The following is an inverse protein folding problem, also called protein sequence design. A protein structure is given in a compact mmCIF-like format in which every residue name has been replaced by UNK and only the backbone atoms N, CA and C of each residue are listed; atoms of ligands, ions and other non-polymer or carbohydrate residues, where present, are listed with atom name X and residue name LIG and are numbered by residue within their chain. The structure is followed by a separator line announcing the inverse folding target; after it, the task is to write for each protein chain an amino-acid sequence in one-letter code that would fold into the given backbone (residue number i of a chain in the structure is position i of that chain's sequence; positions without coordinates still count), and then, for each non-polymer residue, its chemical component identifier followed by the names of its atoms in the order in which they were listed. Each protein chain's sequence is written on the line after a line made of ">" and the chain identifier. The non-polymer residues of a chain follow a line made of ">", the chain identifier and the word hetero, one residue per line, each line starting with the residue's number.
data_IF_786424940981
#
_entry.id   IF_786424940981
#
_cell.length_a   1.000
_cell.length_b   1.000
_cell.length_c   1.000
_cell.angle_alpha   90.00
_cell.angle_beta   90.00
_cell.angle_gamma   90.00
#
_symmetry.space_group_name_H-M   'P 1'
#
loop_
_entity.id
_entity.type
_entity.pdbx_description
1 polymer ?
#
# COMPACT_ATOMS: atom_id res chain seq x y z
N UNK A 1 4.39 -62.50 -35.02
CA UNK A 1 3.47 -63.12 -34.13
C UNK A 1 3.76 -63.17 -32.94
N UNK A 2 2.66 -62.94 -31.87
CA UNK A 2 2.34 -63.01 -30.66
C UNK A 2 3.72 -63.54 -30.11
N UNK A 3 4.26 -62.99 -28.91
CA UNK A 3 2.81 -62.84 -27.53
C UNK A 3 4.36 -62.14 -26.39
N UNK A 4 3.93 -61.40 -25.67
CA UNK A 4 4.46 -61.17 -24.29
C UNK A 4 4.01 -59.93 -23.62
N UNK A 5 2.71 -59.70 -22.79
CA UNK A 5 2.65 -60.19 -21.48
C UNK A 5 3.18 -59.70 -20.14
N UNK A 6 2.09 -58.68 -19.93
CA UNK A 6 1.66 -57.49 -19.01
C UNK A 6 2.20 -58.24 -17.16
N UNK A 7 2.97 -57.75 -16.92
CA UNK A 7 3.44 -57.58 -15.70
C UNK A 7 3.07 -56.17 -14.89
N UNK A 8 1.51 -56.30 -13.82
CA UNK A 8 0.88 -55.85 -13.06
C UNK A 8 1.95 -55.47 -11.57
N UNK A 9 2.27 -54.43 -11.70
CA UNK A 9 2.53 -53.71 -10.20
C UNK A 9 1.79 -52.12 -9.38
N UNK A 10 0.88 -52.59 -8.68
CA UNK A 10 0.69 -51.52 -7.93
C UNK A 10 1.14 -51.34 -6.90
N UNK A 11 1.55 -49.91 -7.08
CA UNK A 11 2.41 -49.20 -6.25
C UNK A 11 1.29 -48.02 -5.76
N UNK A 12 0.99 -48.16 -4.51
CA UNK A 12 0.37 -46.98 -3.37
C UNK A 12 1.09 -45.54 -3.81
N UNK A 13 0.35 -44.57 -4.27
CA UNK A 13 1.57 -43.27 -4.39
C UNK A 13 0.33 -42.61 -3.10
N UNK A 14 1.31 -42.45 -1.83
CA UNK A 14 1.07 -41.28 -1.01
C UNK A 14 1.65 -39.86 -1.55
N UNK A 15 0.55 -38.90 -2.34
CA UNK A 15 0.83 -38.06 -2.57
C UNK A 15 1.87 -37.06 -1.73
N UNK A 16 2.96 -36.44 -1.24
CA UNK A 16 3.15 -35.90 -0.34
C UNK A 16 3.89 -34.38 -1.02
N UNK A 17 2.84 -33.48 -1.57
CA UNK A 17 3.20 -32.41 -2.29
C UNK A 17 4.23 -31.86 -1.01
N UNK A 18 5.30 -31.15 -1.96
CA UNK A 18 6.10 -29.98 -1.44
C UNK A 18 5.63 -28.68 -1.58
N UNK A 19 5.32 -27.90 -0.50
CA UNK A 19 5.32 -26.51 -1.30
C UNK A 19 6.67 -25.52 -1.32
N UNK A 20 6.96 -25.04 -2.28
CA UNK A 20 8.40 -24.77 -2.16
C UNK A 20 7.48 -22.90 -1.86
N UNK A 21 6.90 -22.80 -1.03
CA UNK A 21 6.25 -20.96 -0.58
C UNK A 21 7.81 -20.20 -0.67
N UNK A 22 8.28 -19.72 -1.95
CA UNK A 22 9.46 -18.41 -1.97
C UNK A 22 8.56 -17.27 -1.39
N UNK A 23 8.40 -17.31 0.23
CA UNK A 23 7.89 -15.76 0.93
C UNK A 23 8.80 -14.94 0.63
N UNK A 24 8.45 -13.75 -0.23
CA UNK A 24 9.24 -12.97 -0.06
C UNK A 24 8.62 -11.84 1.00
N UNK A 25 9.59 -11.84 1.61
CA UNK A 25 9.31 -10.96 3.11
C UNK A 25 9.29 -9.37 2.97
N UNK A 26 8.01 -9.04 2.31
CA UNK A 26 7.68 -7.56 2.09
C UNK A 26 8.31 -6.55 3.92
N UNK A 27 9.14 -5.51 3.28
CA UNK A 27 10.12 -4.60 4.08
C UNK A 27 8.68 -3.68 5.18
N UNK A 28 9.16 -4.22 6.11
CA UNK A 28 8.12 -3.91 7.62
C UNK A 28 8.55 -2.39 8.04
N UNK A 29 8.39 -1.23 7.54
CA UNK A 29 8.56 0.12 7.32
C UNK A 29 7.77 -0.41 8.76
N UNK A 30 7.26 0.66 9.69
CA UNK A 30 7.00 0.98 10.50
C UNK A 30 6.67 2.75 11.35
N UNK A 31 6.04 3.19 11.12
CA UNK A 31 6.25 4.94 11.87
C UNK A 31 6.40 4.45 13.17
N UNK A 32 7.26 4.86 13.75
CA UNK A 32 7.35 4.82 15.61
C UNK A 32 6.38 6.00 15.78
N UNK A 33 6.63 6.26 17.24
CA UNK A 33 4.93 7.14 18.40
C UNK A 33 5.85 8.50 17.86
N UNK A 34 6.97 8.59 17.24
CA UNK A 34 7.11 10.28 16.51
C UNK A 34 7.52 10.27 15.38
N UNK A 35 6.53 9.55 14.33
CA UNK A 35 6.63 10.42 13.12
C UNK A 35 7.49 9.62 12.26
N UNK A 36 8.51 8.79 12.95
CA UNK A 36 9.47 8.65 12.05
C UNK A 36 10.02 7.06 11.47
N UNK A 37 10.34 6.60 10.10
CA UNK A 37 10.31 5.95 9.66
C UNK A 37 11.72 5.10 10.42
N UNK A 38 11.63 3.32 10.44
CA UNK A 38 12.83 2.60 11.13
C UNK A 38 12.50 1.55 10.36
N UNK A 39 13.56 1.24 9.61
CA UNK A 39 13.52 -0.14 9.23
C UNK A 39 14.43 -0.99 9.88
N UNK A 40 13.56 -2.24 10.70
CA UNK A 40 14.31 -3.31 11.26
C UNK A 40 14.74 -4.56 10.87
N UNK A 41 15.86 -4.41 10.16
CA UNK A 41 16.33 -5.71 9.48
C UNK A 41 16.67 -7.19 10.29
N UNK A 42 15.96 -8.24 10.05
CA UNK A 42 16.16 -9.32 10.46
C UNK A 42 16.83 -10.16 9.55
N UNK A 43 17.72 -10.63 9.52
CA UNK A 43 18.58 -11.66 9.05
C UNK A 43 18.17 -12.94 8.97
N UNK A 44 17.88 -13.94 8.75
CA UNK A 44 17.81 -15.41 8.99
C UNK A 44 18.60 -16.08 8.38
N UNK A 45 19.40 -16.94 8.44
CA UNK A 45 20.75 -17.97 8.06
C UNK A 45 19.88 -19.38 7.44
N UNK A 46 20.16 -19.87 6.70
CA UNK A 46 19.97 -21.04 6.03
C UNK A 46 20.64 -22.27 6.32
N UNK A 47 20.53 -23.43 7.21
CA UNK A 47 21.56 -24.41 6.66
C UNK A 47 20.77 -25.55 5.67
N UNK A 48 21.68 -25.77 4.96
CA UNK A 48 21.63 -26.74 3.90
C UNK A 48 22.48 -28.22 4.41
N UNK A 49 22.43 -29.25 4.22
CA UNK A 49 22.80 -30.34 4.06
C UNK A 49 22.12 -31.16 2.88
N UNK A 50 22.69 -31.55 1.83
CA UNK A 50 21.89 -32.41 0.88
C UNK A 50 22.45 -33.73 1.25
N UNK A 51 21.59 -34.96 0.48
CA UNK A 51 22.14 -36.46 0.37
C UNK A 51 20.52 -37.23 0.08
N UNK A 52 20.58 -37.94 -0.86
CA UNK A 52 20.98 -38.80 -2.21
C UNK A 52 20.32 -38.94 -3.59
N UNK A 53 20.55 -39.20 -4.87
CA UNK A 53 20.04 -40.05 -5.86
C UNK A 53 18.81 -40.18 -6.51
N UNK A 54 19.06 -39.28 -8.06
CA UNK A 54 18.45 -39.27 -9.32
C UNK A 54 17.72 -40.21 -9.49
N UNK A 55 16.62 -40.48 -10.06
CA UNK A 55 15.48 -40.92 -11.21
C UNK A 55 15.11 -40.00 -11.89
N UNK A 56 15.97 -39.53 -13.18
CA UNK A 56 15.17 -38.17 -14.23
C UNK A 56 14.16 -39.31 -15.47
N UNK A 57 13.16 -39.06 -15.01
CA UNK A 57 12.45 -38.94 -16.00
C UNK A 57 11.70 -37.67 -16.57
N UNK A 58 12.40 -37.13 -17.56
CA UNK A 58 12.26 -35.71 -18.30
C UNK A 58 10.87 -35.51 -19.03
N UNK A 59 9.83 -35.22 -18.54
CA UNK A 59 8.56 -34.89 -19.35
C UNK A 59 9.09 -33.08 -19.96
N UNK A 60 8.98 -33.19 -21.07
CA UNK A 60 8.79 -31.85 -21.49
C UNK A 60 7.98 -30.64 -20.71
N UNK A 61 8.45 -29.79 -19.59
CA UNK A 61 7.60 -29.12 -19.29
C UNK A 61 7.36 -28.05 -20.17
N UNK A 62 5.59 -27.95 -20.48
CA UNK A 62 4.88 -26.96 -21.10
C UNK A 62 5.09 -25.97 -20.08
N UNK A 63 5.67 -24.61 -20.52
CA UNK A 63 6.08 -23.36 -19.81
C UNK A 63 4.31 -23.15 -19.85
N UNK A 64 3.71 -22.63 -18.43
CA UNK A 64 2.28 -22.14 -18.12
C UNK A 64 3.23 -20.94 -18.10
N UNK A 65 2.64 -20.37 -19.08
CA UNK A 65 3.11 -18.47 -18.52
C UNK A 65 1.95 -18.06 -18.23
N UNK A 66 1.89 -17.75 -16.72
CA UNK A 66 0.60 -17.10 -16.19
C UNK A 66 1.48 -15.52 -16.37
N UNK A 67 0.41 -15.39 -17.20
CA UNK A 67 0.61 -13.59 -17.34
C UNK A 67 0.53 -12.99 -15.99
N UNK A 68 1.12 -12.75 -15.18
CA UNK A 68 1.08 -11.72 -14.28
C UNK A 68 0.77 -10.74 -14.05
N UNK A 69 -0.26 -10.18 -14.31
CA UNK A 69 -0.74 -8.63 -14.66
C UNK A 69 -0.38 -8.13 -13.37
N UNK A 70 1.32 -7.83 -13.93
CA UNK A 70 1.98 -7.10 -13.09
C UNK A 70 1.61 -5.77 -13.68
N UNK A 71 0.52 -5.09 -13.17
CA UNK A 71 0.67 -3.32 -13.37
C UNK A 71 1.58 -3.01 -12.65
N UNK A 72 2.59 -1.76 -13.58
CA UNK A 72 3.64 -1.12 -12.79
C UNK A 72 3.00 -0.67 -11.22
N UNK A 73 4.23 -0.96 -10.55
CA UNK A 73 4.27 -0.35 -9.26
C UNK A 73 4.19 1.17 -8.80
N UNK A 74 2.98 1.81 -8.94
CA UNK A 74 2.38 3.02 -8.76
C UNK A 74 2.55 3.43 -7.62
N UNK A 75 2.31 1.88 -6.53
CA UNK A 75 3.36 2.18 -5.14
C UNK A 75 4.04 2.72 -4.69
N UNK A 76 4.72 3.89 -4.57
CA UNK A 76 5.67 4.81 -4.09
C UNK A 76 6.35 4.03 -2.87
N UNK A 77 7.89 3.93 -2.83
CA UNK A 77 8.30 3.76 -1.66
C UNK A 77 7.68 4.00 -0.18
N UNK A 78 7.86 3.20 1.11
CA UNK A 78 7.56 3.64 2.21
C UNK A 78 7.90 5.12 2.48
N UNK A 79 6.74 5.89 2.79
CA UNK A 79 6.53 7.09 2.93
C UNK A 79 8.08 7.47 3.80
N UNK A 80 8.75 8.71 3.80
CA UNK A 80 9.52 9.29 4.69
C UNK A 80 9.02 10.74 5.32
N UNK A 81 7.77 11.13 5.19
CA UNK A 81 7.77 12.21 5.90
C UNK A 81 5.90 11.64 5.91
N UNK A 82 4.67 12.95 6.76
CA UNK A 82 3.41 13.16 6.43
C UNK A 82 3.04 13.25 5.13
N UNK A 83 4.03 14.43 4.27
CA UNK A 83 3.71 14.97 2.97
C UNK A 83 4.50 14.10 2.41
N UNK A 84 3.81 13.49 0.96
CA UNK A 84 5.24 12.44 0.08
C UNK A 84 4.58 12.86 -0.86
N UNK A 85 5.14 14.09 -1.30
CA UNK A 85 4.70 14.51 -2.88
C UNK A 85 5.98 13.77 -4.00
N UNK A 86 5.27 12.97 -4.85
CA UNK A 86 6.24 11.80 -5.60
C UNK A 86 6.12 13.03 -7.20
N UNK A 87 4.96 13.61 -7.54
CA UNK A 87 4.56 14.73 -8.46
C UNK A 87 5.91 16.05 -8.47
N UNK A 88 6.38 16.33 -7.31
CA UNK A 88 7.18 17.54 -7.26
C UNK A 88 6.23 18.67 -7.66
N UNK A 89 5.25 19.19 -7.38
CA UNK A 89 4.31 20.06 -7.37
C UNK A 89 3.98 21.01 -6.40
N UNK A 90 4.60 20.46 -4.98
CA UNK A 90 4.71 21.35 -4.17
C UNK A 90 6.67 22.10 -4.18
N UNK A 91 6.15 23.44 -3.18
CA UNK A 91 7.12 24.02 -2.92
C UNK A 91 7.88 22.96 -1.69
N UNK A 92 9.07 23.18 -0.93
CA UNK A 92 9.89 22.84 0.49
C UNK A 92 9.03 23.58 1.41
N UNK A 93 8.33 25.02 1.07
CA UNK A 93 7.99 25.76 2.18
C UNK A 93 6.61 25.50 2.72
N UNK A 94 5.58 24.93 1.46
CA UNK A 94 4.35 24.36 1.38
C UNK A 94 4.26 22.98 1.88
N UNK A 95 5.38 22.25 1.84
CA UNK A 95 5.89 20.65 2.32
C UNK A 95 5.73 20.82 3.66
N UNK A 96 6.32 21.78 3.80
CA UNK A 96 6.70 22.66 5.59
C UNK A 96 5.37 22.44 6.55
N UNK A 97 4.72 23.70 5.69
CA UNK A 97 3.40 23.89 6.11
C UNK A 97 2.21 23.41 6.34
N UNK A 98 2.49 21.97 5.44
CA UNK A 98 1.57 20.45 5.25
C UNK A 98 2.06 19.64 6.50
N UNK A 99 3.33 19.78 6.90
CA UNK A 99 3.78 18.18 7.36
C UNK A 99 3.58 19.09 9.08
N UNK A 100 3.76 20.12 9.11
CA UNK A 100 3.26 21.02 10.48
C UNK A 100 1.99 21.20 10.72
N UNK A 101 0.98 21.39 9.95
CA UNK A 101 -0.30 20.79 10.23
C UNK A 101 -0.57 19.95 10.85
N UNK A 102 -0.32 18.79 10.34
CA UNK A 102 -0.28 17.23 10.59
C UNK A 102 0.20 16.74 11.56
N UNK A 103 1.58 17.39 11.84
CA UNK A 103 2.20 16.79 12.87
C UNK A 103 1.71 17.49 14.50
N UNK A 104 0.76 18.53 14.60
CA UNK A 104 0.32 19.35 15.66
C UNK A 104 -1.14 18.07 15.61
N UNK A 105 -1.90 17.29 14.63
CA UNK A 105 -2.65 16.42 15.43
C UNK A 105 -2.10 14.86 15.40
N UNK A 106 -0.54 14.24 15.07
CA UNK A 106 -0.28 13.71 15.63
C UNK A 106 0.13 13.58 16.94
N UNK A 107 0.78 14.87 17.66
CA UNK A 107 1.59 14.97 18.98
C UNK A 107 0.28 15.43 19.90
N UNK A 108 -1.03 15.92 19.15
CA UNK A 108 -1.92 16.04 20.51
C UNK A 108 -3.39 15.22 20.73
N UNK A 109 -3.91 14.45 19.30
CA UNK A 109 -4.56 13.42 19.66
C UNK A 109 -4.02 12.34 19.07
N UNK A 110 -2.91 12.05 18.68
CA UNK A 110 -2.47 10.51 18.15
C UNK A 110 -3.25 10.30 16.76
N UNK A 111 -3.58 11.04 15.51
CA UNK A 111 -4.35 11.14 14.68
C UNK A 111 -3.54 11.08 13.35
N UNK A 112 -2.75 10.13 12.67
CA UNK A 112 -1.65 9.94 11.66
C UNK A 112 -2.47 10.31 10.13
N UNK A 113 -1.87 11.53 9.68
CA UNK A 113 -2.80 11.68 8.38
C UNK A 113 -1.14 11.92 7.48
N UNK A 114 -1.51 11.02 6.43
CA UNK A 114 -0.23 10.96 5.05
C UNK A 114 -0.83 11.46 3.83
N UNK A 115 -0.47 12.50 3.58
CA UNK A 115 -0.24 13.08 2.10
C UNK A 115 0.23 12.26 1.03
N UNK A 116 -0.62 11.97 -0.18
CA UNK A 116 0.23 11.21 -0.90
C UNK A 116 0.05 12.09 -1.97
N UNK A 117 0.89 12.33 -3.27
CA UNK A 117 0.80 13.22 -4.60
C UNK A 117 1.54 12.14 -5.35
N UNK A 118 1.18 11.54 -6.64
CA UNK A 118 1.60 11.00 -7.30
C UNK A 118 1.33 11.63 -8.98
N UNK A 119 2.05 11.55 -9.86
CA UNK A 119 1.91 12.15 -11.16
C UNK A 119 0.74 11.13 -11.43
N UNK A 120 0.26 9.91 -11.81
CA UNK A 120 -0.54 9.16 -12.60
C UNK A 120 -0.66 7.70 -11.75
N UNK A 121 -1.69 7.11 -12.03
CA UNK A 121 -2.44 5.87 -11.43
C UNK A 121 -2.37 5.02 -12.52
N UNK A 122 -1.54 5.46 -13.79
CA UNK A 122 -1.37 4.18 -14.70
C UNK A 122 -2.86 3.35 -15.43
N UNK A 123 -3.84 3.99 -15.17
CA UNK A 123 -5.09 2.89 -15.63
C UNK A 123 -5.81 2.84 -14.39
N UNK A 124 -5.36 2.61 -12.97
CA UNK A 124 -6.43 1.91 -11.87
C UNK A 124 -7.18 2.98 -11.61
N UNK A 125 -8.30 2.51 -10.66
CA UNK A 125 -9.20 3.35 -10.29
C UNK A 125 -8.37 4.11 -8.76
N UNK A 126 -8.82 5.42 -8.46
CA UNK A 126 -8.24 5.83 -7.30
C UNK A 126 -7.93 5.06 -6.04
N UNK A 127 -9.36 4.93 -5.75
CA UNK A 127 -9.75 4.00 -4.50
C UNK A 127 -9.07 2.66 -4.31
N UNK A 128 -8.89 2.13 -5.16
CA UNK A 128 -7.99 0.68 -5.29
C UNK A 128 -7.00 0.98 -5.37
N UNK A 129 -6.39 2.00 -5.87
CA UNK A 129 -4.97 2.40 -5.80
C UNK A 129 -4.31 2.81 -4.22
N UNK A 130 -5.69 3.73 -3.41
CA UNK A 130 -5.60 4.13 -2.05
C UNK A 130 -5.06 3.15 -1.13
N UNK A 131 -6.58 2.58 -1.04
CA UNK A 131 -6.37 1.56 -0.84
C UNK A 131 -5.36 0.28 -0.48
N UNK A 132 -4.77 0.10 -1.63
CA UNK A 132 -3.59 -1.15 -1.99
C UNK A 132 -2.41 -0.04 -1.17
N UNK A 133 -2.48 0.55 -1.52
CA UNK A 133 -0.97 1.86 -0.68
C UNK A 133 -1.20 1.89 0.40
N UNK A 134 -2.19 2.05 1.26
CA UNK A 134 -3.00 2.33 2.81
C UNK A 134 -2.75 0.74 3.52
N UNK A 135 -2.65 -0.52 2.74
CA UNK A 135 -2.31 -1.68 2.97
C UNK A 135 -0.93 -1.19 2.95
N UNK A 136 -0.03 -1.51 1.81
CA UNK A 136 1.43 -1.84 1.72
C UNK A 136 2.21 -1.06 3.13
N UNK A 137 1.90 0.63 2.99
CA UNK A 137 2.03 1.24 4.38
C UNK A 137 1.72 1.09 5.84
N UNK A 138 0.98 0.03 5.87
CA UNK A 138 0.52 -0.64 7.01
C UNK A 138 -0.34 0.82 7.78
N UNK A 139 -0.71 1.33 7.46
CA UNK A 139 -1.47 2.70 8.10
C UNK A 139 -2.39 1.96 9.03
N UNK A 140 -2.94 1.24 8.24
CA UNK A 140 -3.92 0.26 9.54
C UNK A 140 -3.72 -0.31 11.23
N UNK A 141 -2.28 -0.46 10.99
CA UNK A 141 -1.61 -0.56 12.17
C UNK A 141 -1.79 0.60 13.24
N UNK A 142 -1.54 1.53 13.08
CA UNK A 142 -1.20 2.85 13.29
C UNK A 142 -2.48 2.82 14.80
N UNK A 143 -2.29 3.30 16.00
CA UNK A 143 -2.98 3.71 17.26
C UNK A 143 -4.33 2.87 16.93
N UNK A 144 -4.81 1.86 16.98
CA UNK A 144 -6.47 1.42 16.84
C UNK A 144 -6.74 1.59 15.45
N UNK A 145 -5.96 2.37 14.55
CA UNK A 145 -6.54 2.53 12.95
C UNK A 145 -7.30 4.19 12.96
N UNK A 146 -6.07 4.82 13.87
CA UNK A 146 -6.77 6.22 13.81
C UNK A 146 -5.56 6.88 12.73
N UNK A 147 -6.13 6.98 11.82
CA UNK A 147 -5.01 6.79 10.46
C UNK A 147 -6.10 7.27 9.16
N UNK A 148 -6.06 8.83 8.83
CA UNK A 148 -6.47 8.82 7.05
C UNK A 148 -5.43 9.04 6.38
N UNK A 149 -5.57 8.63 5.18
CA UNK A 149 -4.66 9.04 3.76
C UNK A 149 -5.54 9.65 2.80
N UNK A 150 -4.66 11.01 2.24
CA UNK A 150 -5.58 12.07 1.42
C UNK A 150 -4.33 11.10 0.04
N UNK A 151 -4.90 11.01 -0.68
CA UNK A 151 -4.26 10.54 -2.31
C UNK A 151 -4.53 11.06 -3.29
N UNK A 152 -4.16 11.98 -4.53
CA UNK A 152 -4.12 13.08 -5.34
C UNK A 152 -3.48 12.11 -6.77
N UNK A 153 -4.24 12.16 -7.88
CA UNK A 153 -3.25 11.89 -8.93
C UNK A 153 -3.65 13.53 -10.01
N UNK A 154 -2.40 14.21 -10.18
CA UNK A 154 -2.34 15.03 -11.07
C UNK A 154 -2.88 14.87 -12.40
N UNK A 155 -2.37 13.93 -13.04
CA UNK A 155 -2.54 13.69 -14.49
C UNK A 155 -4.31 12.83 -14.37
N UNK A 156 -4.18 11.93 -13.79
CA UNK A 156 -5.57 11.67 -13.97
C UNK A 156 -6.96 12.26 -12.61
N UNK A 157 -6.63 13.26 -12.41
CA UNK A 157 -7.39 14.41 -12.14
C UNK A 157 -8.11 13.73 -10.45
N UNK A 158 -7.71 12.53 -10.13
CA UNK A 158 -8.28 11.74 -9.17
C UNK A 158 -7.97 12.30 -7.54
N UNK A 159 -8.73 12.51 -6.71
CA UNK A 159 -8.65 12.29 -5.36
C UNK A 159 -9.75 11.75 -4.38
N UNK A 160 -8.89 10.88 -3.14
CA UNK A 160 -9.49 10.19 -2.72
C UNK A 160 -8.98 10.26 -0.70
N UNK A 161 -9.70 9.97 -0.39
CA UNK A 161 -9.31 10.23 1.47
C UNK A 161 -10.20 9.02 1.86
N UNK A 162 -8.92 7.57 2.03
CA UNK A 162 -9.40 6.80 2.93
C UNK A 162 -9.41 6.64 4.36
N UNK A 163 -9.87 6.25 4.77
CA UNK A 163 -10.00 7.01 6.97
C UNK A 163 -10.25 5.37 7.15
N UNK A 164 -9.54 5.50 8.04
CA UNK A 164 -9.27 4.14 9.20
C UNK A 164 -10.44 3.86 10.15
N UNK A 165 -10.39 3.09 10.47
CA UNK A 165 -11.82 2.29 11.10
C UNK A 165 -11.79 3.50 12.43
N UNK A 166 -11.08 3.95 12.90
CA UNK A 166 -10.24 4.68 14.30
C UNK A 166 -10.83 6.22 14.32
N UNK A 167 -11.82 6.66 13.47
CA UNK A 167 -12.04 7.46 12.66
C UNK A 167 -13.08 7.35 11.98
N UNK A 168 -14.32 5.99 11.66
CA UNK A 168 -15.50 6.05 11.01
C UNK A 168 -16.40 6.28 11.80
N UNK A 169 -16.20 6.44 12.95
CA UNK A 169 -17.74 7.32 13.77
C UNK A 169 -18.10 8.58 13.92
N UNK A 170 -17.27 9.48 12.99
CA UNK A 170 -17.47 10.40 12.83
C UNK A 170 -16.65 11.42 11.72
N UNK A 171 -16.11 10.72 11.06
CA UNK A 171 -15.11 10.77 9.26
C UNK A 171 -15.59 9.55 8.45
N UNK A 172 -16.57 9.49 8.17
CA UNK A 172 -17.52 9.25 7.18
C UNK A 172 -17.00 9.07 6.17
N UNK A 173 -16.99 8.02 5.11
CA UNK A 173 -16.69 7.98 3.48
C UNK A 173 -17.98 9.32 2.69
N UNK A 174 -19.46 9.28 3.32
CA UNK A 174 -19.70 10.98 2.81
C UNK A 174 -19.05 11.97 3.09
N UNK A 175 -19.05 11.91 4.29
CA UNK A 175 -17.81 13.47 5.24
C UNK A 175 -16.56 13.72 4.52
N UNK A 176 -16.12 12.60 4.27
CA UNK A 176 -14.47 12.68 3.68
C UNK A 176 -15.10 13.27 2.16
N UNK A 177 -15.83 12.77 1.41
CA UNK A 177 -16.44 13.08 -0.32
C UNK A 177 -16.72 14.63 -0.27
N UNK A 178 -17.25 14.58 0.51
CA UNK A 178 -17.92 16.34 0.82
C UNK A 178 -17.06 17.22 0.87
N UNK A 179 -15.67 16.90 2.08
CA UNK A 179 -14.51 17.46 2.20
C UNK A 179 -13.71 17.77 0.76
N UNK A 180 -13.89 16.49 -0.10
CA UNK A 180 -13.34 16.46 -1.68
C UNK A 180 -13.58 17.58 -2.38
N UNK A 181 -15.08 17.60 -1.99
CA UNK A 181 -15.79 18.54 -2.65
C UNK A 181 -16.14 19.64 -2.66
N UNK A 182 -15.90 20.13 -1.58
CA UNK A 182 -16.20 21.54 -1.19
C UNK A 182 -15.11 22.34 -1.26
N UNK A 183 -13.90 21.71 -0.67
CA UNK A 183 -12.39 21.98 -0.17
C UNK A 183 -11.19 21.86 -1.22
N UNK A 184 -11.47 20.79 -1.26
CA UNK A 184 -9.97 20.48 -2.79
C UNK A 184 -10.57 20.78 -3.99
N UNK A 185 -11.40 20.07 -5.08
CA UNK A 185 -11.60 20.23 -6.18
C UNK A 185 -11.52 21.41 -6.78
N UNK A 186 -12.33 22.44 -6.24
CA UNK A 186 -12.63 24.12 -6.75
C UNK A 186 -10.96 24.27 -6.91
N UNK A 187 -10.24 23.94 -5.96
CA UNK A 187 -8.91 24.73 -5.60
C UNK A 187 -7.87 23.84 -6.56
N UNK A 188 -8.25 22.72 -6.87
CA UNK A 188 -7.52 22.04 -7.77
C UNK A 188 -7.44 22.08 -9.69
N UNK A 189 -9.04 22.52 -10.00
CA UNK A 189 -9.47 23.08 -11.29
C UNK A 189 -8.84 24.23 -11.13
N UNK A 190 -8.32 25.64 -10.55
CA UNK A 190 -7.99 26.15 -10.64
C UNK A 190 -6.59 26.24 -10.60
N UNK A 191 -5.81 24.88 -10.53
CA UNK A 191 -4.28 24.60 -10.49
C UNK A 191 -3.52 24.74 -9.24
N UNK A 192 -4.55 25.32 -8.57
CA UNK A 192 -4.12 25.59 -6.69
C UNK A 192 -4.06 24.36 -5.67
N UNK A 193 -3.00 23.53 -6.49
CA UNK A 193 -3.17 22.72 -4.96
C UNK A 193 -2.51 22.47 -4.27
N UNK A 194 -1.73 23.36 -3.72
CA UNK A 194 -1.40 23.31 -2.42
C UNK A 194 -2.81 24.22 -1.72
N UNK A 195 -3.80 25.11 -2.37
CA UNK A 195 -4.39 25.57 -1.16
C UNK A 195 -5.79 24.38 -0.93
N UNK A 196 -6.24 23.75 -2.13
CA UNK A 196 -6.75 22.54 -2.01
C UNK A 196 -6.23 21.30 -1.35
N UNK A 197 -5.36 20.86 -0.96
CA UNK A 197 -5.00 20.20 -0.35
C UNK A 197 -4.47 20.58 1.48
N UNK A 198 -4.32 22.12 1.49
CA UNK A 198 -4.50 22.71 2.85
C UNK A 198 -6.04 23.24 3.10
N UNK A 199 -6.80 23.22 2.28
CA UNK A 199 -8.26 23.61 2.86
C UNK A 199 -8.79 22.56 3.07
N UNK A 200 -8.48 21.35 2.31
CA UNK A 200 -9.07 20.26 2.72
C UNK A 200 -8.47 19.40 4.14
N UNK A 201 -7.25 19.76 4.28
CA UNK A 201 -6.97 19.07 5.86
C UNK A 201 -6.95 19.78 6.97
N UNK A 202 -7.77 21.21 6.74
CA UNK A 202 -8.40 22.37 7.69
C UNK A 202 -10.07 21.38 7.95
N UNK A 203 -10.66 21.54 6.55
CA UNK A 203 -11.86 20.79 6.66
C UNK A 203 -11.04 19.25 7.62
N UNK A 204 -10.79 18.27 7.32
CA UNK A 204 -10.03 17.34 8.04
C UNK A 204 -10.00 17.57 9.61
N UNK A 205 -9.08 18.34 9.68
CA UNK A 205 -8.94 18.81 11.22
C UNK A 205 -9.88 19.21 11.85
N UNK A 206 -11.10 20.12 11.12
CA UNK A 206 -11.99 20.36 12.14
C UNK A 206 -13.07 19.37 12.45
N UNK A 207 -13.29 18.26 11.85
CA UNK A 207 -14.01 17.24 11.98
C UNK A 207 -13.56 16.61 13.35
N UNK A 208 -11.70 16.19 13.17
CA UNK A 208 -11.41 15.30 14.04
C UNK A 208 -11.18 16.12 15.31
N UNK A 209 -11.30 17.79 15.61
CA UNK A 209 -11.50 18.14 16.45
C UNK A 209 -12.76 18.59 17.11
N UNK A 210 -13.71 18.27 16.63
CA UNK A 210 -15.22 18.34 17.14
C UNK A 210 -15.94 17.39 17.76
N UNK A 211 -15.13 15.74 17.64
CA UNK A 211 -15.26 14.71 18.14
C UNK A 211 -14.35 14.48 19.58
#
# INVERSE_FOLDING_TARGET
>A
MKKLMIITMLFSFAALTFHTSCKQKKHKGYINDKGVWTDTIHYTTFDTIVTHTKVLITYPSVPYYTAVKTWPSIIPSAPTSWVNDYANILTNSQKKTLDSMIAVQYDSRKNQISLVIINTLSGKVIEDAAAELYQEWNLWKYNGNKSIMVMVSINDRGTVIEVGSGHKAYLTNAESTDIIKTEMIPEFKKGRYFQGLRDGLQGLIFILNSN
#
